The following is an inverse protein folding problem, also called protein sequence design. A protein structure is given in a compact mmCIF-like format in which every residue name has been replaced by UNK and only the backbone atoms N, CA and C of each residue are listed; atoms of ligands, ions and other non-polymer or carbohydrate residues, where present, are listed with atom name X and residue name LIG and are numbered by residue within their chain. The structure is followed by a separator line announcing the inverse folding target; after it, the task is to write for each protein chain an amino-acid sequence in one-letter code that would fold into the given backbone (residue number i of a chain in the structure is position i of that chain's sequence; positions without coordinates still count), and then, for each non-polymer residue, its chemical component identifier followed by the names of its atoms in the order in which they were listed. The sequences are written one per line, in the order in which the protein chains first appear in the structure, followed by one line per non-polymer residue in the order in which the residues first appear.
data_IF_775518257641
#
_entry.id   IF_775518257641
#
_cell.length_a   1.000
_cell.length_b   1.000
_cell.length_c   1.000
_cell.angle_alpha   90.00
_cell.angle_beta   90.00
_cell.angle_gamma   90.00
#
_symmetry.space_group_name_H-M   'P 1'
#
loop_
_entity.id
_entity.type
_entity.pdbx_description
1 polymer ?
#
# COMPACT_ATOMS: atom_id res chain seq x y z
N UNK A 1 -15.04 22.40 -14.08
CA UNK A 1 -14.15 21.40 -14.47
C UNK A 1 -13.99 20.02 -13.51
N UNK A 2 -14.60 19.00 -14.15
CA UNK A 2 -14.35 17.86 -12.84
C UNK A 2 -12.72 17.60 -12.64
N UNK A 3 -12.60 17.63 -11.42
CA UNK A 3 -10.96 17.41 -10.87
C UNK A 3 -11.21 15.45 -11.36
N UNK A 4 -10.29 15.61 -12.12
CA UNK A 4 -10.15 14.00 -11.87
C UNK A 4 -8.32 13.38 -11.52
N UNK A 5 -8.32 12.24 -10.87
CA UNK A 5 -7.36 11.52 -9.93
C UNK A 5 -6.30 11.59 -11.74
N UNK A 6 -5.57 11.63 -11.39
CA UNK A 6 -4.05 11.51 -12.76
C UNK A 6 -3.53 10.41 -12.24
N UNK A 7 -2.80 10.26 -10.43
CA UNK A 7 -1.60 9.20 -10.30
C UNK A 7 -2.14 9.08 -8.67
N UNK A 8 -2.61 7.60 -8.63
CA UNK A 8 -3.04 6.87 -7.76
C UNK A 8 -1.79 5.79 -7.00
N UNK A 9 -1.71 6.25 -5.71
CA UNK A 9 -0.59 4.96 -5.35
C UNK A 9 -1.67 3.96 -4.31
N UNK A 10 -1.75 2.67 -4.16
CA UNK A 10 -1.95 1.85 -3.38
C UNK A 10 -0.93 0.77 -2.68
N UNK A 11 -0.62 1.23 -1.62
CA UNK A 11 -0.31 0.57 -1.14
C UNK A 11 -1.22 -0.82 -0.34
N UNK A 12 -0.03 -2.49 0.31
CA UNK A 12 -0.64 -3.50 -0.11
C UNK A 12 0.29 -4.02 1.03
N UNK A 13 -0.17 -5.27 1.97
CA UNK A 13 0.17 -6.04 2.47
C UNK A 13 0.06 -7.48 2.59
N UNK A 14 -0.45 -7.47 1.37
CA UNK A 14 -0.86 -9.18 0.84
C UNK A 14 -2.00 -9.99 1.19
N UNK A 15 -2.67 -8.90 2.20
CA UNK A 15 -3.95 -9.69 2.92
C UNK A 15 -5.15 -9.33 2.36
N UNK A 16 -6.22 -10.16 2.86
CA UNK A 16 -7.62 -9.51 1.97
C UNK A 16 -8.07 -8.35 1.99
N UNK A 17 -7.44 -7.61 2.97
CA UNK A 17 -7.87 -6.08 3.31
C UNK A 17 -7.30 -5.25 2.10
N UNK A 18 -5.74 -5.59 1.97
CA UNK A 18 -5.12 -4.79 0.90
C UNK A 18 -5.53 -5.62 -0.90
N UNK A 19 -6.02 -6.29 -0.89
CA UNK A 19 -6.74 -6.88 -1.82
C UNK A 19 -7.99 -5.90 -2.57
N UNK A 20 -8.84 -5.78 -1.58
CA UNK A 20 -10.05 -5.28 -1.50
C UNK A 20 -9.56 -3.67 -1.99
N UNK A 21 -8.68 -2.98 -1.18
CA UNK A 21 -8.07 -1.99 -1.87
C UNK A 21 -7.79 -1.61 -2.92
N UNK A 22 -6.88 -2.60 -3.30
CA UNK A 22 -6.09 -3.05 -4.81
C UNK A 22 -7.42 -2.78 -6.03
N UNK A 23 -8.53 -3.66 -5.64
CA UNK A 23 -9.35 -3.64 -6.80
C UNK A 23 -10.61 -2.58 -6.47
N UNK A 24 -10.48 -1.29 -5.97
CA UNK A 24 -11.12 -0.26 -5.24
C UNK A 24 -10.10 0.89 -6.43
N UNK A 25 -8.68 1.02 -6.10
CA UNK A 25 -7.42 1.80 -6.82
C UNK A 25 -7.46 1.47 -8.63
N UNK A 26 -8.03 -0.31 -8.45
CA UNK A 26 -8.14 -0.20 -10.01
C UNK A 26 -9.33 0.28 -10.86
N UNK A 27 -10.67 0.34 -10.06
CA UNK A 27 -11.90 0.78 -10.39
C UNK A 27 -11.40 2.32 -10.69
N UNK A 28 -11.11 2.98 -9.52
CA UNK A 28 -11.08 4.32 -9.60
C UNK A 28 -9.61 4.88 -10.98
N UNK A 29 -8.35 4.30 -10.79
CA UNK A 29 -7.79 4.51 -12.13
C UNK A 29 -7.86 4.17 -13.27
N UNK A 30 -9.02 3.01 -13.68
CA UNK A 30 -10.10 2.75 -14.66
C UNK A 30 -10.82 4.11 -15.24
N UNK A 31 -11.92 4.03 -14.26
CA UNK A 31 -12.60 5.72 -14.38
C UNK A 31 -12.12 7.07 -14.46
N UNK A 32 -10.60 7.16 -14.28
CA UNK A 32 -10.14 8.44 -14.17
C UNK A 32 -8.84 8.34 -15.16
N UNK A 33 -9.02 7.52 -16.07
CA UNK A 33 -7.70 6.90 -16.73
C UNK A 33 -6.46 7.79 -16.12
N UNK A 34 -6.37 6.89 -15.03
CA UNK A 34 -5.26 7.63 -13.54
C UNK A 34 -4.15 6.36 -14.21
N UNK A 35 -2.56 6.56 -13.63
CA UNK A 35 -1.96 5.17 -13.40
C UNK A 35 -1.79 4.91 -11.92
N UNK A 36 -1.39 4.05 -11.98
CA UNK A 36 -1.58 3.16 -10.20
C UNK A 36 0.26 2.66 -9.79
N UNK A 37 0.36 2.90 -8.97
CA UNK A 37 1.33 2.62 -8.13
C UNK A 37 1.05 1.64 -7.46
N UNK A 38 1.47 0.20 -7.46
CA UNK A 38 1.33 -1.08 -6.38
C UNK A 38 2.61 -0.39 -5.17
N UNK A 39 2.16 -0.69 -4.21
CA UNK A 39 3.26 -0.59 -3.00
C UNK A 39 3.48 -1.57 -2.25
N UNK A 40 4.66 -2.20 -1.88
CA UNK A 40 4.87 -2.56 -0.42
C UNK A 40 5.72 -1.80 0.18
N UNK A 41 5.51 -2.09 1.79
CA UNK A 41 6.94 -1.80 2.53
C UNK A 41 7.74 -2.67 3.19
N UNK A 42 8.32 -3.13 3.23
CA UNK A 42 8.76 -4.08 3.83
C UNK A 42 9.35 -3.66 5.24
N UNK A 43 8.51 -3.36 6.92
CA UNK A 43 8.49 -3.12 7.49
C UNK A 43 10.04 -3.51 8.34
N UNK A 44 10.65 -2.74 9.36
CA UNK A 44 11.66 -3.22 10.05
C UNK A 44 11.28 -3.37 11.26
N UNK A 45 11.70 -5.02 11.42
CA UNK A 45 10.80 -5.87 12.73
C UNK A 45 11.38 -4.92 14.18
N UNK A 46 10.82 -4.49 14.71
CA UNK A 46 10.66 -3.70 15.91
C UNK A 46 12.33 -4.23 16.91
N UNK A 47 12.13 -5.42 16.73
CA UNK A 47 13.82 -5.68 17.57
C UNK A 47 14.58 -6.48 16.73
N UNK A 48 15.05 -5.51 15.47
CA UNK A 48 15.88 -6.01 14.61
C UNK A 48 17.36 -5.89 15.55
N UNK A 49 17.65 -4.76 15.72
CA UNK A 49 18.53 -4.25 17.20
C UNK A 49 18.89 -5.72 17.90
N UNK A 50 17.49 -6.24 18.17
CA UNK A 50 17.85 -7.50 19.42
C UNK A 50 18.07 -8.93 18.59
N UNK A 51 18.19 -8.64 17.54
CA UNK A 51 18.27 -10.32 16.65
C UNK A 51 19.65 -10.75 16.82
N UNK A 52 19.88 -11.47 16.58
CA UNK A 52 21.14 -12.16 16.31
C UNK A 52 21.94 -12.14 14.99
N UNK A 53 23.02 -11.84 14.26
CA UNK A 53 22.94 -10.87 12.92
C UNK A 53 22.73 -12.54 12.15
N UNK A 54 22.74 -13.49 12.46
CA UNK A 54 22.38 -15.04 11.35
C UNK A 54 21.09 -15.12 11.18
N UNK A 55 20.07 -14.21 12.38
CA UNK A 55 19.09 -14.61 11.76
C UNK A 55 18.17 -13.21 10.78
N UNK A 56 18.84 -12.54 10.77
CA UNK A 56 18.79 -11.03 9.73
C UNK A 56 19.26 -11.61 8.50
N UNK A 57 18.06 -11.44 7.81
CA UNK A 57 18.13 -11.90 6.41
C UNK A 57 18.72 -10.18 5.83
N UNK A 58 19.65 -10.32 4.65
CA UNK A 58 20.11 -8.56 4.45
C UNK A 58 19.02 -7.98 3.59
N UNK A 59 18.47 -6.90 4.08
CA UNK A 59 17.90 -6.00 3.59
C UNK A 59 17.27 -6.28 1.79
N UNK A 60 18.35 -5.81 1.14
CA UNK A 60 18.37 -6.56 -0.24
C UNK A 60 17.51 -7.45 -1.07
N UNK A 61 17.89 -8.88 -0.18
CA UNK A 61 17.16 -10.24 -0.05
C UNK A 61 15.54 -9.79 0.05
N UNK A 62 14.80 -9.33 0.77
CA UNK A 62 13.70 -8.84 1.58
C UNK A 62 13.19 -8.24 0.82
N UNK A 63 13.65 -7.25 -0.05
CA UNK A 63 12.92 -6.44 -0.98
C UNK A 63 12.75 -7.01 -2.39
N UNK A 64 14.14 -7.51 -2.38
CA UNK A 64 13.66 -8.69 -3.78
C UNK A 64 12.46 -9.31 -4.11
N UNK A 65 12.77 -10.27 -3.02
CA UNK A 65 11.33 -11.37 -2.31
C UNK A 65 10.02 -10.49 -2.68
N UNK A 66 10.06 -9.17 -1.50
CA UNK A 66 8.66 -8.51 -1.61
C UNK A 66 8.03 -8.07 -3.21
N UNK A 67 9.25 -7.65 -3.94
CA UNK A 67 9.13 -7.52 -5.50
C UNK A 67 8.46 -8.15 -6.42
N UNK A 68 9.35 -9.32 -6.00
CA UNK A 68 8.52 -10.71 -7.04
C UNK A 68 7.28 -10.84 -6.64
N UNK A 69 6.96 -10.80 -5.63
CA UNK A 69 5.39 -10.96 -5.23
C UNK A 69 4.65 -10.10 -5.42
N UNK A 70 5.12 -8.64 -5.72
CA UNK A 70 4.21 -7.66 -5.42
C UNK A 70 4.00 -7.25 -7.05
N UNK A 71 5.21 -7.51 -7.94
CA UNK A 71 4.84 -7.67 -9.39
C UNK A 71 3.70 -8.66 -9.86
N UNK A 72 3.83 -10.03 -9.64
CA UNK A 72 3.45 -11.38 -9.41
C UNK A 72 1.81 -10.58 -9.44
N UNK A 73 1.92 -9.89 -7.88
CA UNK A 73 0.34 -9.92 -7.73
C UNK A 73 -0.63 -9.01 -8.69
N UNK A 74 0.53 -7.82 -9.07
CA UNK A 74 0.27 -6.65 -10.20
C UNK A 74 -0.01 -7.54 -10.95
N UNK A 75 0.51 -8.32 -11.81
CA UNK A 75 -0.06 -9.08 -12.79
C UNK A 75 -1.36 -9.68 -12.94
N UNK A 76 -1.89 -9.96 -12.29
CA UNK A 76 -2.93 -10.57 -11.67
C UNK A 76 -4.28 -9.35 -11.48
N UNK A 77 -3.98 -8.87 -10.64
CA UNK A 77 -5.14 -8.10 -10.39
C UNK A 77 -5.19 -7.10 -11.31
N UNK A 78 -4.01 -6.10 -11.55
CA UNK A 78 -4.06 -4.67 -12.16
C UNK A 78 -4.76 -4.90 -13.73
N UNK A 79 -5.82 -4.60 -14.06
CA UNK A 79 -6.35 -4.39 -15.53
C UNK A 79 -5.25 -4.08 -16.92
N UNK A 80 -4.66 -4.59 -17.45
CA UNK A 80 -3.81 -4.24 -18.47
C UNK A 80 -4.83 -3.18 -19.13
N UNK A 81 -5.37 -1.90 -18.96
CA UNK A 81 -5.40 -0.97 -19.80
C UNK A 81 -4.93 -0.25 -18.87
N UNK A 82 -4.79 -0.31 -17.61
CA UNK A 82 -4.21 0.77 -16.33
C UNK A 82 -2.74 0.67 -16.56
N UNK A 83 -2.68 1.88 -16.80
CA UNK A 83 -1.06 2.05 -16.87
C UNK A 83 -0.15 2.10 -15.24
N UNK A 84 0.20 1.06 -14.75
CA UNK A 84 0.89 0.71 -13.55
C UNK A 84 2.14 0.41 -13.46
N UNK A 85 2.61 0.75 -12.45
CA UNK A 85 3.89 0.33 -11.72
C UNK A 85 3.89 0.13 -10.75
N UNK A 86 5.29 -1.04 -10.05
CA UNK A 86 5.25 -1.44 -8.57
C UNK A 86 6.33 -1.30 -7.76
N UNK A 87 6.15 -0.81 -6.82
CA UNK A 87 7.45 -0.13 -5.98
C UNK A 87 7.31 -0.53 -4.30
N UNK A 88 8.91 -1.44 -4.00
CA UNK A 88 9.27 -1.46 -2.79
C UNK A 88 9.64 -0.45 -2.52
N UNK A 89 9.75 -0.30 -1.10
CA UNK A 89 10.17 0.30 -0.27
C UNK A 89 10.75 0.06 1.19
N UNK A 90 11.30 0.10 2.36
CA UNK A 90 11.75 -0.62 3.36
C UNK A 90 11.99 0.00 4.48
N UNK A 91 11.17 0.48 5.87
CA UNK A 91 11.39 1.04 6.54
C UNK A 91 9.67 1.41 7.32
N UNK A 92 9.74 2.33 8.26
CA UNK A 92 8.29 2.14 8.72
C UNK A 92 7.46 3.03 7.61
N UNK A 93 6.25 2.07 7.93
CA UNK A 93 4.91 2.01 6.36
C UNK A 93 4.46 3.32 5.98
N UNK A 94 4.10 3.91 7.26
CA UNK A 94 3.24 5.13 7.17
C UNK A 94 3.90 6.34 6.66
N UNK A 95 5.37 6.31 7.10
CA UNK A 95 6.19 7.25 6.31
C UNK A 95 6.59 6.60 5.30
N UNK A 96 7.03 5.71 4.77
CA UNK A 96 7.50 5.46 3.52
C UNK A 96 6.29 5.91 2.59
N UNK A 97 5.20 5.05 2.97
CA UNK A 97 3.93 5.85 1.99
C UNK A 97 3.43 7.34 1.82
N UNK A 98 4.07 7.83 2.65
CA UNK A 98 3.63 9.36 2.87
C UNK A 98 4.82 10.05 1.56
N UNK A 99 6.15 9.35 1.71
CA UNK A 99 7.00 9.42 1.34
C UNK A 99 7.14 9.59 0.28
N UNK A 100 6.53 8.61 -0.22
CA UNK A 100 6.82 7.68 -1.69
C UNK A 100 4.92 8.76 -2.87
N UNK A 101 4.32 8.88 -1.99
CA UNK A 101 3.37 9.66 -2.41
C UNK A 101 3.47 11.34 -2.94
N UNK A 102 4.58 11.94 -2.00
CA UNK A 102 5.24 13.32 -1.90
C UNK A 102 6.14 13.39 -3.50
N UNK A 103 7.03 12.35 -3.22
CA UNK A 103 8.07 11.77 -4.30
C UNK A 103 7.54 11.53 -5.51
N UNK A 104 6.55 11.45 -5.79
CA UNK A 104 6.14 10.70 -7.13
C UNK A 104 4.99 11.78 -7.49
N UNK A 105 4.28 12.64 -6.73
CA UNK A 105 3.39 13.53 -7.24
C UNK A 105 1.75 13.10 -6.89
N UNK A 106 1.87 11.88 -6.26
CA UNK A 106 0.76 11.05 -5.99
C UNK A 106 -0.95 12.17 -5.78
N UNK A 107 -1.76 12.30 -5.98
CA UNK A 107 -2.82 12.62 -6.45
C UNK A 107 -4.13 12.11 -5.27
N UNK A 108 -3.68 10.95 -5.17
CA UNK A 108 -4.87 10.32 -4.12
C UNK A 108 -3.98 8.66 -3.26
N UNK A 109 -4.45 8.77 -2.48
CA UNK A 109 -4.04 7.11 -1.97
C UNK A 109 -4.82 6.98 -1.60
N UNK A 110 -5.27 5.11 -2.13
CA UNK A 110 -6.09 4.24 -1.59
C UNK A 110 -5.37 3.45 -0.81
N UNK A 111 -6.45 2.89 0.33
CA UNK A 111 -5.46 1.88 1.41
C UNK A 111 -6.77 1.25 2.10
N UNK A 112 -6.17 0.29 2.82
CA UNK A 112 -7.25 -0.63 3.86
C UNK A 112 -7.28 -0.30 4.74
N UNK A 113 -7.94 0.18 5.52
CA UNK A 113 -8.35 0.31 6.93
C UNK A 113 -7.58 -0.32 7.92
N UNK A 114 -7.30 -1.35 7.67
CA UNK A 114 -6.52 -2.18 8.70
C UNK A 114 -5.46 -3.46 7.94
N UNK A 115 -4.42 -3.50 8.81
CA UNK A 115 -3.32 -3.98 8.24
C UNK A 115 -3.49 -5.30 8.88
N UNK A 116 -2.39 -6.39 8.32
CA UNK A 116 -2.31 -7.95 8.56
C UNK A 116 -2.47 -8.13 10.03
N UNK A 117 -2.72 -7.83 10.99
CA UNK A 117 -2.03 -8.19 12.52
C UNK A 117 -3.63 -7.39 13.17
N UNK A 118 -4.60 -7.69 12.70
CA UNK A 118 -5.53 -6.56 13.48
C UNK A 118 -6.50 -7.86 13.58
N UNK A 119 -7.61 -8.21 14.44
CA UNK A 119 -8.17 -8.74 14.98
C UNK A 119 -9.77 -8.20 14.31
N UNK A 120 -10.37 -9.47 13.96
CA UNK A 120 -11.81 -9.00 13.46
C UNK A 120 -12.66 -8.05 14.21
N UNK A 121 -12.99 -8.36 15.55
CA UNK A 121 -13.61 -7.40 16.62
C UNK A 121 -13.38 -5.53 16.51
N UNK A 122 -12.28 -5.24 15.38
CA UNK A 122 -11.36 -3.62 15.57
C UNK A 122 -12.32 -2.97 14.35
N UNK A 123 -13.05 -3.38 13.58
CA UNK A 123 -14.18 -2.69 12.28
C UNK A 123 -14.24 -1.43 12.70
N UNK A 124 -14.06 -0.80 14.30
CA UNK A 124 -14.53 0.64 14.35
C UNK A 124 -13.66 1.41 14.21
N UNK A 125 -12.35 0.98 14.31
CA UNK A 125 -11.06 1.76 14.53
C UNK A 125 -10.33 1.57 12.90
N UNK A 126 -9.65 2.92 12.83
CA UNK A 126 -8.64 2.90 12.03
C UNK A 126 -7.05 2.19 12.27
N UNK A 127 -6.25 1.43 11.50
CA UNK A 127 -5.32 0.65 12.04
C UNK A 127 -4.23 1.85 12.02
N UNK A 128 -3.36 1.37 12.57
CA UNK A 128 -2.36 2.39 13.29
C UNK A 128 -1.24 3.21 11.82
N UNK A 129 -1.07 2.27 10.80
CA UNK A 129 -0.73 2.56 9.94
C UNK A 129 -1.88 3.90 8.91
N UNK A 130 -2.60 3.13 8.65
CA UNK A 130 -3.54 4.28 7.96
C UNK A 130 -4.19 5.52 8.40
N UNK A 131 -4.33 5.58 10.20
CA UNK A 131 -4.89 6.56 10.86
C UNK A 131 -3.48 7.75 10.94
N UNK A 132 -1.74 6.88 10.65
CA UNK A 132 -0.79 8.20 10.30
C UNK A 132 -1.17 8.65 9.07
N UNK A 133 -1.61 7.96 8.07
CA UNK A 133 -1.14 8.30 6.44
C UNK A 133 -2.13 9.18 6.34
N UNK A 134 -3.48 9.14 6.86
CA UNK A 134 -4.80 9.82 6.41
C UNK A 134 -4.23 11.52 7.25
N UNK A 135 -3.82 11.52 8.53
CA UNK A 135 -2.85 12.52 9.38
C UNK A 135 -1.86 13.44 8.59
N UNK A 136 -0.99 12.72 7.77
CA UNK A 136 0.61 12.85 7.26
C UNK A 136 0.11 13.28 5.96
N UNK A 137 -0.96 12.67 5.18
CA UNK A 137 -0.99 12.80 3.89
C UNK A 137 -0.64 14.23 3.43
N UNK A 138 -0.13 14.40 2.00
CA UNK A 138 -0.53 15.29 1.29
C UNK A 138 -1.46 15.91 0.22
N UNK A 139 -2.05 14.31 0.04
CA UNK A 139 -3.23 14.44 -1.16
C UNK A 139 -4.38 13.57 -0.15
N UNK A 140 -5.27 13.56 -0.86
CA UNK A 140 -6.66 12.96 -0.22
C UNK A 140 -6.62 11.35 -0.11
N UNK A 141 -6.99 10.49 0.89
CA UNK A 141 -6.69 8.91 0.97
C UNK A 141 -7.92 8.66 1.08
N UNK A 142 -8.42 7.49 0.55
CA UNK A 142 -9.39 6.93 0.58
C UNK A 142 -9.25 5.42 1.34
N UNK A 143 -10.01 5.20 2.09
CA UNK A 143 -9.89 4.13 2.83
C UNK A 143 -11.03 3.23 2.75
N UNK A 144 -10.32 1.90 2.16
CA UNK A 144 -11.58 1.17 1.75
C UNK A 144 -11.66 0.06 2.77
N UNK A 145 -12.43 -0.48 3.66
CA UNK A 145 -12.75 -0.85 4.16
C UNK A 145 -13.47 -2.49 3.90
N UNK A 146 -13.10 -3.30 4.54
CA UNK A 146 -13.35 -4.98 4.12
C UNK A 146 -14.80 -5.20 4.94
N UNK A 147 -16.21 -5.40 4.11
CA UNK A 147 -16.96 -5.79 4.08
C UNK A 147 -17.31 -6.88 4.30
N UNK A 148 -17.35 -7.72 5.14
CA UNK A 148 -17.89 -9.19 5.68
C UNK A 148 -19.42 -8.99 5.88
N UNK A 149 -19.67 -9.25 4.60
CA UNK A 149 -21.62 -10.16 4.61
C UNK A 149 -21.91 -11.46 5.09
#
# INVERSE_FOLDING_TARGET
MTQTFQKILCPVDFDDNSMAALEMACKVATQNDASLCVMHVVAIPAHATEMPPEALKPYPVWEREAKLKLDHLASQIVPCAVRSETLTRSGFPAAQIVAAAKDSNVDLIVMATHGRSRPALEHFFLGSVAERVVRSSVCPVLVVPLFSF
#
